data_IF_180488132280
#
_entry.id   IF_180488132280
#
_cell.length_a   1.000
_cell.length_b   1.000
_cell.length_c   1.000
_cell.angle_alpha   90.00
_cell.angle_beta   90.00
_cell.angle_gamma   90.00
#
_symmetry.space_group_name_H-M   'P 1'
#
loop_
_entity.id
_entity.type
_entity.pdbx_description
1 polymer ?
#
# COMPACT_ATOMS: atom_id res chain seq x y z
N UNK A 1 -56.93 11.92 -50.38
CA UNK A 1 -56.92 12.38 -48.35
C UNK A 1 -56.17 11.16 -47.81
N UNK A 2 -55.03 11.43 -47.46
CA UNK A 2 -54.86 9.98 -47.10
C UNK A 2 -54.12 10.67 -45.48
N UNK A 3 -54.31 10.33 -44.47
CA UNK A 3 -54.32 10.77 -43.27
C UNK A 3 -52.56 9.95 -42.75
N UNK A 4 -51.41 11.02 -42.57
CA UNK A 4 -50.28 10.45 -41.72
C UNK A 4 -50.72 10.63 -39.96
N UNK A 5 -50.30 9.43 -39.81
CA UNK A 5 -50.20 8.88 -38.36
C UNK A 5 -48.61 9.03 -38.00
N UNK A 6 -48.33 10.08 -37.16
CA UNK A 6 -47.08 10.05 -36.70
C UNK A 6 -46.76 9.06 -35.27
N UNK A 7 -46.05 8.05 -35.64
CA UNK A 7 -45.69 7.62 -34.51
C UNK A 7 -44.76 7.99 -33.67
N UNK A 8 -45.00 8.43 -32.35
CA UNK A 8 -43.84 8.94 -31.57
C UNK A 8 -43.81 7.95 -30.69
N UNK A 9 -42.41 7.61 -30.87
CA UNK A 9 -40.97 6.84 -30.32
C UNK A 9 -40.84 7.64 -28.92
N UNK A 10 -41.84 7.28 -28.03
CA UNK A 10 -41.02 7.24 -26.19
C UNK A 10 -39.56 6.38 -26.70
N UNK A 11 -38.79 7.36 -26.15
CA UNK A 11 -37.70 6.75 -25.86
C UNK A 11 -37.60 6.50 -24.06
N UNK A 12 -37.84 5.61 -23.43
CA UNK A 12 -38.04 5.42 -22.15
C UNK A 12 -36.17 4.95 -21.76
N UNK A 13 -35.27 6.47 -21.46
CA UNK A 13 -34.02 6.00 -21.19
C UNK A 13 -34.33 5.82 -19.57
N UNK A 14 -33.97 4.63 -19.30
CA UNK A 14 -33.95 3.36 -17.98
C UNK A 14 -32.46 4.53 -17.78
N UNK A 15 -32.72 5.43 -16.78
CA UNK A 15 -31.31 5.53 -15.62
C UNK A 15 -31.56 4.63 -14.84
N UNK A 16 -30.34 3.57 -15.16
CA UNK A 16 -30.11 2.91 -14.40
C UNK A 16 -29.06 3.69 -12.96
N UNK A 17 -30.04 4.12 -12.19
CA UNK A 17 -29.49 4.60 -10.73
C UNK A 17 -28.58 3.69 -9.62
N UNK A 18 -27.89 3.27 -10.06
CA UNK A 18 -26.79 2.31 -9.39
C UNK A 18 -27.20 2.86 -7.75
N UNK A 19 -27.98 2.18 -6.68
CA UNK A 19 -28.13 2.32 -5.58
C UNK A 19 -27.14 1.63 -4.88
N UNK A 20 -26.21 2.81 -4.82
CA UNK A 20 -24.96 2.11 -3.77
C UNK A 20 -25.44 2.08 -2.34
N UNK A 21 -25.70 1.02 -1.81
CA UNK A 21 -26.18 1.24 -0.21
C UNK A 21 -25.71 2.33 0.30
N UNK A 22 -26.58 3.25 1.08
CA UNK A 22 -25.80 4.26 1.72
C UNK A 22 -25.62 3.50 3.01
N UNK A 23 -24.28 3.31 2.96
CA UNK A 23 -23.43 2.39 4.63
C UNK A 23 -23.55 3.98 4.75
N UNK A 24 -23.65 4.39 6.45
CA UNK A 24 -23.63 5.24 6.77
C UNK A 24 -22.18 6.10 7.16
N UNK A 25 -22.64 7.48 6.88
CA UNK A 25 -21.15 7.98 6.75
C UNK A 25 -19.67 8.06 6.97
N UNK A 26 -19.62 7.18 8.40
CA UNK A 26 -18.35 7.04 8.91
C UNK A 26 -18.02 5.10 9.16
N UNK A 27 -19.01 4.53 8.34
CA UNK A 27 -18.25 3.03 8.70
C UNK A 27 -17.29 2.58 7.79
N UNK A 28 -16.83 2.85 6.60
CA UNK A 28 -15.73 2.51 5.98
C UNK A 28 -14.24 2.59 6.47
N UNK A 29 -14.11 4.41 6.76
CA UNK A 29 -12.62 4.32 7.35
C UNK A 29 -12.48 4.12 8.57
N UNK A 30 -13.14 3.86 9.35
CA UNK A 30 -12.60 2.94 10.81
C UNK A 30 -11.56 1.63 10.28
N UNK A 31 -12.37 1.04 9.06
CA UNK A 31 -11.74 -0.47 8.78
C UNK A 31 -10.33 -0.44 8.30
N UNK A 32 -9.79 0.90 8.02
CA UNK A 32 -8.68 0.86 7.49
C UNK A 32 -7.84 1.73 8.50
N UNK A 33 -7.71 1.98 9.58
CA UNK A 33 -6.93 2.54 10.04
C UNK A 33 -5.36 3.00 9.31
N UNK A 34 -5.08 4.31 10.04
CA UNK A 34 -3.58 4.21 9.15
C UNK A 34 -2.31 3.83 9.81
N UNK A 35 -1.75 3.02 9.47
CA UNK A 35 -0.88 2.55 10.18
C UNK A 35 0.37 3.46 10.76
N UNK A 36 1.13 3.54 11.96
CA UNK A 36 1.88 4.17 12.40
C UNK A 36 2.80 3.77 12.79
N UNK A 37 4.06 3.86 12.57
CA UNK A 37 5.27 3.92 13.01
C UNK A 37 5.83 4.13 13.64
N UNK A 38 5.93 4.37 14.92
CA UNK A 38 6.20 5.52 16.16
C UNK A 38 7.26 4.93 16.37
N UNK A 39 7.91 5.75 17.12
CA UNK A 39 9.82 6.03 18.03
C UNK A 39 9.57 6.90 18.96
N UNK A 40 10.32 6.30 20.37
CA UNK A 40 10.49 7.45 21.05
C UNK A 40 11.60 7.85 21.34
N UNK A 41 11.92 8.97 21.25
CA UNK A 41 13.05 9.91 21.25
C UNK A 41 14.40 9.39 22.35
N UNK A 42 15.70 9.30 22.21
CA UNK A 42 16.35 8.83 23.42
C UNK A 42 17.64 9.64 23.32
N UNK A 43 17.88 10.40 22.35
CA UNK A 43 18.22 11.67 22.48
C UNK A 43 18.07 13.21 22.41
N UNK A 44 18.00 14.50 23.35
CA UNK A 44 17.93 15.25 22.86
C UNK A 44 18.38 15.98 21.28
N UNK A 45 17.86 16.28 20.73
CA UNK A 45 18.01 16.93 19.14
C UNK A 45 17.26 17.99 18.86
N UNK A 46 17.45 19.05 17.85
CA UNK A 46 16.73 20.20 17.74
C UNK A 46 15.31 19.91 17.01
N UNK A 47 14.63 20.53 18.49
CA UNK A 47 13.51 20.63 18.21
C UNK A 47 12.70 19.05 19.07
N UNK A 48 13.18 18.26 19.16
CA UNK A 48 12.39 17.56 20.41
C UNK A 48 13.79 17.18 21.50
N UNK A 49 12.86 16.47 22.74
CA UNK A 49 13.37 15.92 23.60
C UNK A 49 13.41 14.59 24.38
N UNK A 50 13.98 14.11 24.90
CA UNK A 50 14.31 12.39 25.63
C UNK A 50 12.88 12.60 25.90
N UNK A 51 11.71 10.97 25.37
CA UNK A 51 11.07 10.79 25.49
C UNK A 51 9.85 11.27 24.68
N UNK A 52 10.03 11.98 23.95
CA UNK A 52 8.87 12.62 22.52
C UNK A 52 8.14 11.36 21.48
N UNK A 53 7.30 10.91 21.65
CA UNK A 53 6.77 9.76 21.13
C UNK A 53 6.63 10.80 19.07
N UNK A 54 7.36 10.33 18.51
CA UNK A 54 7.28 10.89 17.07
C UNK A 54 7.13 9.58 15.91
N UNK A 55 5.72 10.26 15.17
CA UNK A 55 6.12 9.05 14.05
C UNK A 55 6.84 8.97 13.01
N UNK A 56 7.87 7.60 12.91
CA UNK A 56 8.90 7.24 11.95
C UNK A 56 7.91 7.10 10.42
N UNK A 57 8.61 8.03 9.61
CA UNK A 57 8.68 8.27 7.85
C UNK A 57 9.72 7.66 7.10
N UNK A 58 10.58 7.54 7.50
CA UNK A 58 11.61 6.82 6.65
C UNK A 58 12.57 6.40 7.47
N UNK A 59 13.70 5.70 7.18
CA UNK A 59 14.83 5.53 7.63
C UNK A 59 16.07 5.32 6.74
N UNK A 60 17.14 5.98 6.86
CA UNK A 60 18.26 5.37 6.31
C UNK A 60 19.16 5.03 7.49
N UNK A 61 19.09 3.36 7.06
CA UNK A 61 19.96 2.40 8.18
C UNK A 61 21.48 2.77 8.57
N UNK A 62 21.53 2.90 9.92
CA UNK A 62 22.83 3.47 10.16
C UNK A 62 23.41 5.18 10.62
N UNK A 63 22.05 5.76 9.87
CA UNK A 63 22.27 7.02 9.66
C UNK A 63 21.51 8.17 10.55
N UNK A 64 20.54 7.63 9.60
CA UNK A 64 19.08 8.93 10.10
C UNK A 64 17.84 8.30 9.91
N UNK A 65 16.61 8.98 10.57
CA UNK A 65 15.36 8.71 10.76
C UNK A 65 14.73 9.85 10.25
N UNK A 66 13.78 10.38 9.24
CA UNK A 66 13.12 11.24 8.96
C UNK A 66 12.04 10.76 9.68
N UNK A 67 11.50 11.93 10.93
CA UNK A 67 10.12 11.36 11.85
C UNK A 67 9.47 12.82 11.57
N UNK A 68 8.11 12.58 12.11
CA UNK A 68 6.97 13.55 12.03
C UNK A 68 6.61 14.20 13.56
N UNK A 69 6.27 15.05 13.91
CA UNK A 69 6.52 16.03 15.01
C UNK A 69 5.16 15.63 15.54
N UNK A 70 4.14 15.88 16.67
CA UNK A 70 2.96 16.07 16.89
C UNK A 70 2.22 17.15 16.31
N UNK A 71 3.23 18.30 16.14
CA UNK A 71 2.44 19.21 15.17
C UNK A 71 2.87 19.31 13.55
N UNK A 72 3.06 17.95 13.14
CA UNK A 72 3.08 17.50 11.82
C UNK A 72 4.92 18.44 10.96
N UNK A 73 5.47 18.54 11.91
CA UNK A 73 6.62 19.62 11.31
C UNK A 73 7.79 18.06 11.24
N UNK A 74 7.90 17.89 9.87
CA UNK A 74 9.28 17.27 9.52
C UNK A 74 10.69 17.29 10.19
N UNK A 75 11.24 16.40 10.80
CA UNK A 75 12.62 16.50 11.29
C UNK A 75 13.32 15.81 10.42
N UNK A 76 14.66 15.28 11.09
CA UNK A 76 15.97 14.44 10.78
C UNK A 76 17.05 14.12 11.74
N UNK A 77 16.28 12.93 12.24
CA UNK A 77 17.28 12.45 13.29
C UNK A 77 18.58 11.45 13.42
N UNK A 78 19.21 11.58 14.11
CA UNK A 78 20.41 10.69 14.36
C UNK A 78 19.42 9.30 14.33
N UNK A 79 20.02 8.49 13.90
CA UNK A 79 20.18 6.69 14.07
C UNK A 79 19.52 6.23 15.27
N UNK A 80 20.78 6.70 16.30
CA UNK A 80 20.54 6.23 17.36
C UNK A 80 20.07 7.38 18.60
N UNK A 81 19.26 8.45 17.87
CA UNK A 81 18.44 9.43 18.40
C UNK A 81 16.74 8.73 18.77
N UNK A 82 16.79 7.72 17.88
CA UNK A 82 15.37 7.31 18.00
C UNK A 82 15.24 5.79 18.45
N UNK A 83 14.57 5.18 19.20
CA UNK A 83 13.95 3.87 19.38
C UNK A 83 12.62 3.77 19.47
N UNK A 84 12.37 2.84 17.90
CA UNK A 84 11.27 2.43 17.32
C UNK A 84 9.94 1.97 18.67
N UNK A 85 8.89 1.91 18.40
CA UNK A 85 7.82 1.57 19.49
C UNK A 85 7.65 -0.08 18.49
N UNK A 86 7.72 -1.05 19.09
CA UNK A 86 7.26 -1.91 18.46
C UNK A 86 5.86 -2.01 19.19
N UNK A 87 4.43 -2.10 18.47
CA UNK A 87 3.32 -2.32 18.76
C UNK A 87 3.01 -3.67 17.88
N UNK A 88 1.91 -4.58 19.20
CA UNK A 88 1.21 -5.28 18.39
C UNK A 88 0.31 -5.23 17.23
N UNK A 89 -0.08 -5.77 16.38
CA UNK A 89 -0.61 -5.55 15.31
C UNK A 89 -2.33 -5.48 16.18
N UNK A 90 -3.25 -4.43 15.02
CA UNK A 90 -4.56 -4.79 16.52
C UNK A 90 -5.14 -5.83 15.48
N UNK A 91 -6.00 -6.20 16.69
CA UNK A 91 -7.15 -7.42 16.00
C UNK A 91 -8.11 -6.40 15.30
N UNK A 92 -7.96 -6.19 14.03
CA UNK A 92 -8.53 -5.69 13.28
C UNK A 92 -9.53 -6.74 12.48
N UNK A 93 -10.65 -6.31 12.24
CA UNK A 93 -11.92 -7.14 11.51
C UNK A 93 -11.53 -7.24 10.60
N UNK A 94 -12.32 -8.99 9.99
CA UNK A 94 -11.89 -8.86 8.46
C UNK A 94 -12.52 -8.29 7.37
N UNK A 95 -11.93 -7.52 6.26
CA UNK A 95 -12.61 -6.55 5.12
C UNK A 95 -13.11 -7.55 4.12
N UNK A 96 -13.93 -7.22 3.56
CA UNK A 96 -14.97 -7.88 2.12
C UNK A 96 -14.22 -6.71 0.97
N UNK A 97 -14.13 -7.33 0.10
CA UNK A 97 -13.70 -7.10 -1.19
C UNK A 97 -14.61 -5.52 -1.59
N UNK A 98 -16.25 -5.41 -1.30
CA UNK A 98 -16.92 -4.20 -1.32
C UNK A 98 -16.26 -3.15 -0.15
N UNK A 99 -15.78 -3.88 0.89
CA UNK A 99 -14.98 -2.64 1.86
C UNK A 99 -13.97 -2.23 1.04
N UNK A 100 -12.76 -3.02 0.76
CA UNK A 100 -11.69 -2.25 0.17
C UNK A 100 -12.57 -1.38 -1.28
N UNK A 101 -13.11 -1.91 -1.69
CA UNK A 101 -14.15 -0.69 -3.14
C UNK A 101 -14.20 0.34 -2.49
N UNK A 102 -14.95 0.15 -1.14
CA UNK A 102 -15.68 1.37 -0.66
C UNK A 102 -15.06 2.38 -0.50
N UNK A 103 -13.84 1.92 0.74
CA UNK A 103 -12.71 2.67 1.26
C UNK A 103 -11.61 3.32 -0.33
N UNK A 104 -11.83 3.08 -1.37
CA UNK A 104 -11.06 3.47 -2.71
C UNK A 104 -11.82 4.39 -2.99
N UNK A 105 -12.93 4.47 -3.44
CA UNK A 105 -14.47 5.86 -3.66
C UNK A 105 -13.92 6.46 -2.51
N UNK A 106 -14.10 6.34 -1.58
CA UNK A 106 -14.36 7.29 -0.33
C UNK A 106 -12.95 7.72 -0.05
N UNK A 107 -11.97 7.78 -0.05
CA UNK A 107 -10.86 8.12 -0.11
C UNK A 107 -10.28 9.14 -1.53
N UNK A 108 -10.91 8.74 -2.47
CA UNK A 108 -10.77 9.39 -3.80
C UNK A 108 -9.87 9.07 -4.45
N UNK A 109 -9.34 7.06 -4.16
CA UNK A 109 -8.06 7.17 -5.04
C UNK A 109 -8.25 6.73 -6.50
N UNK A 110 -7.78 6.74 -7.51
CA UNK A 110 -7.79 6.77 -8.89
C UNK A 110 -6.24 6.36 -9.35
N UNK A 111 -6.41 6.10 -10.84
CA UNK A 111 -5.41 5.38 -11.14
C UNK A 111 -4.62 5.82 -12.58
N UNK A 112 -3.96 6.15 -13.50
CA UNK A 112 -3.71 6.47 -14.70
C UNK A 112 -3.77 5.12 -15.54
N UNK A 113 -3.52 4.07 -14.76
CA UNK A 113 -3.91 2.85 -15.72
C UNK A 113 -5.00 2.00 -15.06
N UNK A 114 -5.96 1.15 -15.74
CA UNK A 114 -7.05 0.22 -15.95
C UNK A 114 -6.35 -0.90 -13.70
N UNK A 115 -5.30 -0.57 -13.43
CA UNK A 115 -4.83 -0.87 -12.19
C UNK A 115 -4.73 -0.15 -10.95
N UNK A 116 -4.89 -0.84 -10.17
CA UNK A 116 -4.86 -0.08 -9.08
C UNK A 116 -4.08 -0.78 -7.30
N UNK A 117 -2.94 -0.74 -6.63
CA UNK A 117 -2.26 -1.36 -5.12
C UNK A 117 -2.98 -0.46 -4.19
N UNK A 118 -3.54 -0.98 -3.38
CA UNK A 118 -3.88 -0.45 -2.29
C UNK A 118 -2.70 -1.51 -0.99
N UNK A 119 -2.00 -0.92 -0.61
CA UNK A 119 -1.78 -1.95 0.82
C UNK A 119 -1.95 -1.06 2.06
N UNK A 120 -2.43 -2.07 2.88
CA UNK A 120 -2.83 -2.22 4.25
C UNK A 120 -1.78 -2.69 5.09
N UNK A 121 -1.04 -2.10 5.51
CA UNK A 121 0.07 -2.26 6.71
C UNK A 121 -0.58 -2.56 7.74
N UNK A 122 -1.72 -2.19 7.88
CA UNK A 122 -2.01 -2.75 9.74
C UNK A 122 -2.71 -4.39 9.52
N UNK A 123 -2.86 -4.81 8.12
CA UNK A 123 -3.14 -6.25 8.26
C UNK A 123 -2.41 -6.78 6.97
N UNK A 124 -0.57 -6.20 7.04
CA UNK A 124 -0.08 -7.36 5.94
C UNK A 124 -1.04 -7.84 4.70
N UNK A 125 -1.33 -6.91 4.06
CA UNK A 125 -2.19 -7.15 3.02
C UNK A 125 -2.08 -6.11 1.89
N UNK A 126 -1.68 -6.54 0.53
CA UNK A 126 -1.51 -5.74 -0.75
C UNK A 126 -2.97 -6.27 -1.65
N UNK A 127 -3.63 -5.53 -1.78
CA UNK A 127 -5.22 -5.47 -2.71
C UNK A 127 -4.56 -4.85 -3.81
N UNK A 128 -4.90 -5.75 -5.23
CA UNK A 128 -5.07 -5.35 -6.47
C UNK A 128 -6.54 -5.26 -7.21
N UNK A 129 -6.63 -3.79 -7.57
CA UNK A 129 -7.93 -3.37 -7.89
C UNK A 129 -7.72 -3.24 -9.31
N UNK A 130 -8.89 -3.65 -10.06
CA UNK A 130 -8.53 -3.55 -11.67
C UNK A 130 -10.04 -2.45 -11.95
N UNK A 131 -9.83 -1.65 -12.68
CA UNK A 131 -11.08 -1.11 -13.29
C UNK A 131 -11.59 -1.43 -14.89
N UNK A 132 -13.09 -1.96 -14.55
CA UNK A 132 -13.48 -2.25 -15.80
C UNK A 132 -14.98 -0.82 -16.10
N UNK A 133 -16.38 -1.76 -16.56
CA UNK A 133 -17.23 -0.81 -17.20
C UNK A 133 -17.92 -0.68 -15.91
N UNK A 134 -17.90 -1.12 -14.69
CA UNK A 134 -18.61 -1.16 -13.70
C UNK A 134 -17.93 -0.77 -12.82
N UNK A 135 -16.68 -0.05 -12.66
CA UNK A 135 -15.77 0.88 -11.90
C UNK A 135 -14.35 0.10 -11.15
N UNK A 136 -14.06 0.36 -10.14
CA UNK A 136 -12.75 -0.42 -9.33
C UNK A 136 -13.78 -1.91 -8.77
N UNK A 137 -12.95 -2.98 -9.05
CA UNK A 137 -13.12 -3.70 -8.53
C UNK A 137 -11.60 -4.80 -7.74
N UNK A 138 -11.77 -5.26 -6.64
CA UNK A 138 -10.68 -5.98 -6.12
C UNK A 138 -10.81 -7.14 -6.26
N UNK A 139 -10.05 -7.80 -6.94
CA UNK A 139 -9.54 -8.91 -7.66
C UNK A 139 -8.59 -9.80 -6.97
N UNK A 140 -7.63 -9.00 -6.01
CA UNK A 140 -7.16 -10.40 -5.40
C UNK A 140 -6.79 -9.26 -3.68
N UNK A 141 -6.08 -10.25 -3.18
CA UNK A 141 -5.61 -10.12 -1.59
C UNK A 141 -4.73 -10.73 -1.39
N UNK A 142 -3.38 -10.52 -1.41
CA UNK A 142 -2.16 -10.74 -1.40
C UNK A 142 -1.55 -10.76 0.25
N UNK A 143 -1.50 -11.48 0.76
CA UNK A 143 -0.37 -11.40 2.16
C UNK A 143 0.60 -10.69 1.55
N UNK A 144 1.79 -9.58 2.29
CA UNK A 144 2.77 -9.41 2.23
C UNK A 144 3.60 -9.19 3.42
N UNK A 145 5.20 -9.10 3.38
CA UNK A 145 5.25 -8.81 4.52
C UNK A 145 6.06 -7.36 4.03
N UNK A 146 6.11 -6.22 5.18
CA UNK A 146 6.58 -4.71 5.01
C UNK A 146 7.45 -4.74 6.00
N UNK A 147 7.73 -3.14 6.40
CA UNK A 147 9.04 -2.77 6.52
C UNK A 147 8.90 -2.88 8.39
N UNK A 148 9.92 -3.18 8.90
CA UNK A 148 10.12 -3.65 10.51
C UNK A 148 9.82 -2.15 10.73
N UNK A 149 9.79 -2.18 12.30
CA UNK A 149 9.89 -0.61 12.76
C UNK A 149 11.42 0.57 12.45
N UNK A 150 11.93 0.00 12.63
CA UNK A 150 13.09 0.41 12.26
C UNK A 150 13.56 0.69 10.77
N UNK A 151 12.96 0.69 10.08
CA UNK A 151 12.56 0.71 8.76
C UNK A 151 11.46 0.59 7.50
N UNK A 152 10.48 1.44 8.55
CA UNK A 152 9.02 1.72 8.19
C UNK A 152 8.98 1.87 6.71
N UNK A 153 7.99 1.36 6.03
CA UNK A 153 7.04 1.29 5.07
C UNK A 153 6.59 2.24 4.81
N UNK A 154 7.05 3.52 3.25
CA UNK A 154 6.54 5.26 3.39
C UNK A 154 4.93 4.89 3.17
N UNK A 155 4.10 5.48 3.94
CA UNK A 155 2.85 5.59 3.50
C UNK A 155 2.95 6.91 2.73
N UNK A 156 1.80 6.51 1.80
CA UNK A 156 1.31 7.57 0.91
C UNK A 156 0.83 7.22 -0.38
N UNK A 157 0.63 8.53 -1.04
CA UNK A 157 0.47 7.71 -2.52
C UNK A 157 1.61 8.04 -3.74
N UNK A 158 1.55 7.11 -4.47
CA UNK A 158 2.91 6.81 -5.44
C UNK A 158 2.41 6.04 -6.09
N UNK A 159 3.03 5.73 -7.44
CA UNK A 159 3.19 5.18 -8.54
C UNK A 159 4.18 4.37 -8.67
N UNK A 160 3.87 2.80 -9.80
CA UNK A 160 5.35 2.33 -10.36
C UNK A 160 6.10 2.98 -11.01
N UNK A 161 7.32 3.24 -10.72
CA UNK A 161 8.17 4.41 -11.73
C UNK A 161 8.64 3.10 -12.43
N UNK A 162 9.84 2.22 -12.63
CA UNK A 162 10.24 1.53 -13.51
C UNK A 162 10.39 -0.08 -12.72
N UNK A 163 10.34 -0.95 -13.45
CA UNK A 163 9.97 -1.74 -13.31
C UNK A 163 11.52 -3.33 -13.77
N UNK A 164 11.92 -3.96 -12.56
CA UNK A 164 13.43 -4.80 -12.69
C UNK A 164 13.10 -5.83 -12.66
N UNK A 165 13.87 -6.95 -13.45
CA UNK A 165 13.52 -8.46 -13.32
C UNK A 165 13.83 -9.22 -11.74
N UNK A 166 15.13 -8.59 -11.76
CA UNK A 166 15.21 -9.36 -9.70
C UNK A 166 16.93 -7.98 -9.43
N UNK A 167 16.31 -7.29 -8.41
CA UNK A 167 17.31 -6.97 -7.33
C UNK A 167 18.24 -8.13 -6.24
N UNK A 168 18.88 -7.94 -5.39
CA UNK A 168 19.36 -8.43 -4.80
C UNK A 168 21.33 -8.25 -4.03
N UNK A 169 21.85 -8.94 -3.37
CA UNK A 169 23.17 -9.05 -3.41
C UNK A 169 23.75 -10.28 -3.79
N UNK A 170 25.16 -9.81 -4.75
CA UNK A 170 25.75 -11.41 -5.05
C UNK A 170 26.37 -12.19 -3.69
N UNK A 171 26.31 -13.20 -3.91
CA UNK A 171 26.25 -14.34 -3.25
C UNK A 171 25.61 -14.03 -1.84
N UNK A 172 24.51 -13.22 -2.00
CA UNK A 172 24.03 -13.36 -0.71
C UNK A 172 22.45 -13.82 -1.09
N UNK A 173 22.15 -13.26 -1.23
CA UNK A 173 20.46 -13.11 -1.93
C UNK A 173 19.67 -12.42 -3.15
N UNK A 174 18.71 -13.44 -3.61
CA UNK A 174 18.48 -12.29 -4.44
C UNK A 174 16.68 -12.62 -4.31
N UNK A 175 15.96 -11.14 -4.88
CA UNK A 175 14.42 -10.88 -4.89
C UNK A 175 14.20 -11.04 -6.23
N UNK A 176 13.27 -11.60 -7.18
CA UNK A 176 12.64 -11.38 -8.15
C UNK A 176 11.38 -10.14 -8.71
N UNK A 177 10.89 -9.78 -9.58
CA UNK A 177 10.09 -9.23 -10.02
C UNK A 177 9.75 -7.91 -9.17
N UNK A 178 10.85 -7.21 -9.48
CA UNK A 178 10.68 -5.97 -8.50
C UNK A 178 10.11 -4.32 -9.25
N UNK A 179 9.22 -4.01 -8.43
CA UNK A 179 8.71 -2.97 -8.85
C UNK A 179 8.53 -1.79 -7.91
N UNK A 180 9.31 -0.72 -8.23
CA UNK A 180 9.35 0.51 -7.74
C UNK A 180 8.95 1.12 -7.14
N UNK A 181 8.26 1.74 -6.34
CA UNK A 181 7.28 2.62 -6.08
C UNK A 181 7.44 3.95 -5.34
N UNK A 182 8.63 4.61 -4.78
CA UNK A 182 9.21 5.17 -4.47
C UNK A 182 10.92 5.27 -3.92
N UNK A 183 11.89 5.91 -4.46
CA UNK A 183 13.15 5.75 -4.09
C UNK A 183 13.89 4.72 -4.68
N UNK A 184 13.74 3.82 -3.28
CA UNK A 184 14.57 2.31 -3.31
C UNK A 184 13.46 1.58 -2.91
N UNK A 185 12.47 1.75 -2.45
CA UNK A 185 11.16 0.82 -2.39
C UNK A 185 10.92 0.42 -3.06
N UNK A 186 9.95 -0.65 -3.24
CA UNK A 186 9.65 -2.19 -4.37
C UNK A 186 8.77 -2.97 -3.51
N UNK A 187 8.10 -3.28 -4.55
CA UNK A 187 7.07 -4.74 -4.32
C UNK A 187 8.23 -5.40 -4.54
N UNK A 188 8.46 -6.42 -4.60
CA UNK A 188 9.38 -7.75 -4.86
C UNK A 188 8.81 -8.79 -4.33
N UNK A 189 9.17 -9.99 -4.41
CA UNK A 189 9.22 -12.06 -3.66
C UNK A 189 9.65 -11.76 -2.47
N UNK A 190 9.34 -12.38 -1.59
CA UNK A 190 10.40 -12.89 -0.75
C UNK A 190 11.78 -13.45 -0.82
N UNK A 191 12.69 -13.49 -0.04
CA UNK A 191 13.84 -13.42 -0.09
C UNK A 191 14.21 -14.94 -0.79
N UNK A 192 14.93 -15.20 -1.90
CA UNK A 192 15.50 -16.38 -2.50
C UNK A 192 16.81 -16.40 -2.26
N UNK A 193 17.28 -17.30 -2.55
CA UNK A 193 18.97 -18.23 -2.43
C UNK A 193 19.59 -16.69 -3.65
N UNK A 194 20.52 -16.67 -3.39
CA UNK A 194 21.52 -15.80 -4.90
C UNK A 194 21.00 -16.19 -6.47
N UNK A 195 20.78 -17.67 -6.09
CA UNK A 195 20.72 -18.02 -7.58
C UNK A 195 18.97 -17.83 -8.00
N UNK A 196 18.37 -17.95 -7.22
CA UNK A 196 16.95 -17.40 -7.19
C UNK A 196 16.19 -19.07 -6.92
N UNK A 197 16.96 -20.36 -6.66
CA UNK A 197 16.30 -21.21 -6.45
C UNK A 197 15.53 -21.89 -5.38
N UNK A 198 15.95 -21.08 -4.44
CA UNK A 198 15.64 -21.62 -2.93
C UNK A 198 14.78 -20.79 -2.07
N UNK A 199 13.89 -20.80 -1.30
CA UNK A 199 13.47 -19.15 -0.56
C UNK A 199 14.29 -19.36 0.45
N UNK A 200 15.11 -18.78 1.03
CA UNK A 200 15.78 -18.23 2.12
C UNK A 200 14.59 -17.46 3.54
N UNK A 201 13.91 -16.65 2.85
CA UNK A 201 13.12 -15.95 4.16
C UNK A 201 11.91 -15.77 3.11
N UNK A 202 10.83 -16.69 3.49
CA UNK A 202 9.42 -16.54 3.28
C UNK A 202 8.30 -16.27 3.86
N UNK A 203 8.77 -15.25 5.36
CA UNK A 203 8.11 -14.67 6.04
C UNK A 203 7.05 -13.57 5.12
N UNK A 204 5.34 -13.66 5.45
CA UNK A 204 4.47 -12.96 5.18
C UNK A 204 3.40 -12.57 6.33
N UNK A 205 2.75 -11.88 5.75
CA UNK A 205 1.91 -11.41 7.39
C UNK A 205 2.80 -10.50 8.53
N UNK A 206 3.93 -9.93 8.14
CA UNK A 206 4.38 -9.38 9.23
C UNK A 206 5.72 -8.62 9.23
N UNK A 207 5.71 -7.60 9.93
CA UNK A 207 6.75 -6.55 9.67
C UNK A 207 8.53 -6.79 10.05
N UNK A 208 8.66 -7.04 8.80
CA UNK A 208 10.13 -8.00 8.69
C UNK A 208 11.27 -7.73 7.46
N UNK A 209 10.94 -6.28 6.52
CA UNK A 209 11.87 -5.96 5.57
C UNK A 209 12.27 -4.33 5.91
N UNK A 210 12.77 -4.25 5.26
CA UNK A 210 13.44 -2.72 5.09
C UNK A 210 12.86 -1.62 4.45
N UNK A 211 11.51 -1.95 4.39
CA UNK A 211 10.99 -1.07 3.71
C UNK A 211 9.82 -1.22 2.60
N UNK A 212 10.83 -2.00 2.10
CA UNK A 212 10.00 -2.90 0.50
C UNK A 212 8.91 -3.68 1.35
N UNK A 213 8.07 -4.17 0.28
CA UNK A 213 6.77 -4.94 0.28
C UNK A 213 6.91 -6.40 -0.41
N UNK A 214 7.46 -7.26 0.37
CA UNK A 214 7.32 -8.68 -0.05
C UNK A 214 5.97 -9.30 -0.18
N UNK A 215 5.93 -10.04 -1.58
CA UNK A 215 5.38 -11.19 -1.93
C UNK A 215 5.26 -12.25 -1.92
N UNK A 216 4.23 -13.05 -2.16
CA UNK A 216 4.91 -14.60 -2.31
C UNK A 216 5.41 -14.57 -4.06
N UNK A 217 6.91 -15.85 -4.19
CA UNK A 217 6.82 -15.74 -5.80
C UNK A 217 5.86 -15.49 -6.98
N UNK A 218 5.30 -16.74 -6.65
CA UNK A 218 3.81 -16.48 -7.41
C UNK A 218 3.10 -15.12 -7.74
N UNK A 219 2.70 -14.07 -6.50
CA UNK A 219 2.07 -13.01 -6.36
C UNK A 219 2.65 -12.06 -6.70
N UNK A 220 4.23 -12.34 -6.52
CA UNK A 220 5.42 -11.14 -7.12
C UNK A 220 5.09 -11.24 -9.22
N UNK A 221 5.28 -12.55 -9.51
CA UNK A 221 5.23 -12.86 -10.60
C UNK A 221 4.03 -12.30 -11.23
N UNK A 222 3.17 -12.59 -10.74
CA UNK A 222 1.30 -12.17 -11.17
C UNK A 222 1.73 -10.60 -11.54
N UNK A 223 1.63 -10.14 -10.55
CA UNK A 223 1.70 -8.62 -10.13
C UNK A 223 2.43 -8.22 -11.11
N UNK A 224 4.14 -8.79 -11.39
CA UNK A 224 4.65 -7.95 -12.56
C UNK A 224 4.22 -8.14 -14.04
N UNK A 225 3.69 -8.81 -14.30
CA UNK A 225 3.29 -9.44 -15.30
C UNK A 225 1.97 -8.86 -16.14
N UNK A 226 1.54 -7.54 -15.12
CA UNK A 226 0.30 -7.23 -15.45
C UNK A 226 0.36 -5.43 -15.09
N UNK A 227 0.71 -5.55 -13.76
CA UNK A 227 0.83 -3.99 -13.62
C UNK A 227 2.11 -3.35 -14.66
N UNK A 228 1.23 -2.07 -15.19
CA UNK A 228 2.57 -0.96 -16.04
C UNK A 228 2.87 -0.39 -15.18
N UNK A 229 3.78 0.76 -15.27
CA UNK A 229 4.46 2.03 -15.41
C UNK A 229 3.41 2.84 -14.85
N UNK A 230 3.15 3.84 -14.18
CA UNK A 230 2.23 4.54 -13.86
C UNK A 230 1.06 4.02 -13.01
N UNK A 231 1.08 2.93 -12.83
CA UNK A 231 -0.12 2.53 -11.67
C UNK A 231 0.36 2.98 -10.64
N UNK A 232 -1.09 3.65 -9.65
CA UNK A 232 -1.49 4.25 -8.47
C UNK A 232 -1.38 3.16 -7.44
N UNK A 233 0.03 3.38 -6.20
CA UNK A 233 -0.13 2.97 -5.21
C UNK A 233 -0.27 3.48 -3.93
N UNK A 234 -1.23 3.11 -3.37
CA UNK A 234 -1.64 3.96 -1.97
C UNK A 234 -1.36 2.59 -0.40
N UNK A 235 -0.84 3.09 0.08
CA UNK A 235 0.10 2.66 1.21
C UNK A 235 -0.76 3.46 2.48
N UNK A 236 -1.20 3.03 3.70
CA UNK A 236 -1.95 3.42 4.37
C UNK A 236 -1.55 2.24 5.61
#
# INVERSE_FOLDING_TARGET
MGKRISFLLLLFALFHVLILPVMGENSVTHLFPAYRYEGIVTKDSEGVSVGDVVKMIESESGKSHLVMKSNGKRIRLPWDAVTPIQKESPSLPAVTAEDVVAFVYKMGYTSKTDYMLFTDLSRFRTYLLEYGDEGWEMTRSLPCAVGDPYHPTPSGRFEIDYKCSCIGKTDQYLCRHAMCFYGSYMYHSVLLDWKGEAVLDGRLSSAISHGCIRLSPEDSAALYAIIPTGTAVYIR
#
